data_IF_531910713728
#
_entry.id   IF_531910713728
#
_cell.length_a   1.000
_cell.length_b   1.000
_cell.length_c   1.000
_cell.angle_alpha   90.00
_cell.angle_beta   90.00
_cell.angle_gamma   90.00
#
_symmetry.space_group_name_H-M   'P 1'
#
loop_
_entity.id
_entity.type
_entity.pdbx_description
1 polymer ?
#
# COMPACT_ATOMS: atom_id res chain seq x y z
N UNK A 1 -16.97 22.19 21.24
CA UNK A 1 -16.58 22.11 22.86
C UNK A 1 -17.31 20.92 23.03
N UNK A 2 -16.75 19.34 23.32
CA UNK A 2 -17.30 18.69 24.25
C UNK A 2 -16.27 18.13 25.44
N UNK A 3 -17.35 18.90 26.68
CA UNK A 3 -16.77 18.27 27.94
C UNK A 3 -17.27 17.23 28.69
N UNK A 4 -16.22 16.26 28.26
CA UNK A 4 -16.45 14.92 29.13
C UNK A 4 -15.77 15.47 30.31
N UNK A 5 -16.46 15.67 31.39
CA UNK A 5 -15.72 15.28 32.75
C UNK A 5 -15.69 14.07 33.56
N UNK A 6 -14.85 13.57 32.97
CA UNK A 6 -14.23 12.23 33.97
C UNK A 6 -13.26 12.19 34.72
N UNK A 7 -13.19 12.07 36.28
CA UNK A 7 -12.58 11.75 37.17
C UNK A 7 -11.70 11.12 37.47
N UNK A 8 -10.22 11.72 37.19
CA UNK A 8 -9.06 10.34 37.77
C UNK A 8 -7.77 11.41 37.56
N UNK A 9 -6.93 11.85 38.37
CA UNK A 9 -6.14 12.68 38.66
C UNK A 9 -4.47 11.75 37.53
N UNK A 10 -4.48 10.27 37.57
CA UNK A 10 -3.53 9.73 37.06
C UNK A 10 -4.06 9.57 35.66
N UNK A 11 -5.12 9.58 35.31
CA UNK A 11 -5.13 9.58 33.69
C UNK A 11 -5.55 10.59 33.31
N UNK A 12 -5.82 11.96 33.59
CA UNK A 12 -5.33 13.32 33.26
C UNK A 12 -3.68 13.07 32.87
N UNK A 13 -2.73 12.74 33.55
CA UNK A 13 -1.48 12.57 33.55
C UNK A 13 -1.10 12.35 32.52
N UNK A 14 -1.24 10.90 32.36
CA UNK A 14 -1.29 10.36 30.79
C UNK A 14 -1.02 10.58 29.67
N UNK A 15 -2.98 11.54 29.77
CA UNK A 15 -3.01 11.85 28.74
C UNK A 15 -2.15 13.27 27.94
N UNK A 16 -1.94 13.79 29.31
CA UNK A 16 -0.87 15.09 28.95
C UNK A 16 0.44 14.81 28.21
N UNK A 17 1.12 13.65 29.08
CA UNK A 17 1.81 13.15 28.62
C UNK A 17 1.94 12.74 26.66
N UNK A 18 0.98 12.28 26.21
CA UNK A 18 0.65 12.01 24.95
C UNK A 18 0.54 12.74 24.15
N UNK A 19 -0.44 13.57 24.50
CA UNK A 19 -0.45 14.72 23.68
C UNK A 19 0.37 16.10 23.86
N UNK A 20 1.51 16.42 24.90
CA UNK A 20 2.58 16.87 25.11
C UNK A 20 3.52 16.35 23.72
N UNK A 21 3.35 15.27 23.84
CA UNK A 21 4.60 14.52 22.67
C UNK A 21 3.81 15.03 21.19
N UNK A 22 2.75 14.85 20.96
CA UNK A 22 1.89 15.01 20.04
C UNK A 22 2.20 16.19 19.20
N UNK A 23 2.16 17.16 19.99
CA UNK A 23 2.28 18.97 20.42
C UNK A 23 3.93 19.19 19.82
N UNK A 24 4.92 18.18 20.07
CA UNK A 24 6.32 18.26 19.36
C UNK A 24 6.50 17.87 18.14
N UNK A 25 5.71 17.66 17.69
CA UNK A 25 5.33 16.98 16.11
C UNK A 25 4.59 18.49 15.42
N UNK A 26 5.79 19.48 15.02
CA UNK A 26 5.62 20.66 14.61
C UNK A 26 4.25 20.58 13.28
N UNK A 27 4.54 19.03 12.57
CA UNK A 27 3.59 18.84 11.55
C UNK A 27 3.37 17.59 11.19
N UNK A 28 2.53 17.15 10.89
CA UNK A 28 2.12 15.12 10.67
C UNK A 28 2.15 14.55 9.02
N UNK A 29 2.41 15.75 8.42
CA UNK A 29 3.08 15.78 7.53
C UNK A 29 4.72 15.75 7.81
N UNK A 30 5.13 14.35 7.21
CA UNK A 30 6.89 13.90 7.07
C UNK A 30 6.84 13.15 8.74
N UNK A 31 5.74 12.95 9.18
CA UNK A 31 6.66 11.66 10.63
C UNK A 31 6.92 10.50 9.72
N UNK A 32 8.51 10.34 10.84
CA UNK A 32 8.79 9.17 10.11
C UNK A 32 8.27 8.13 10.96
N UNK A 33 7.64 7.09 10.07
CA UNK A 33 6.76 5.93 10.68
C UNK A 33 7.67 5.23 11.19
N UNK A 34 9.06 4.82 11.19
CA UNK A 34 9.89 3.93 12.07
C UNK A 34 9.74 4.76 13.64
N UNK A 35 10.16 5.69 13.62
CA UNK A 35 10.12 6.52 14.54
C UNK A 35 9.21 6.94 15.56
N UNK A 36 7.40 6.80 14.94
CA UNK A 36 6.61 6.74 15.56
C UNK A 36 6.39 5.35 15.80
N UNK A 37 6.48 4.32 15.13
CA UNK A 37 6.47 2.62 15.34
C UNK A 37 7.19 2.06 16.92
N UNK A 38 9.01 2.74 16.67
CA UNK A 38 9.31 2.75 17.86
C UNK A 38 8.74 3.15 19.18
N UNK A 39 8.33 4.68 19.12
CA UNK A 39 8.26 4.89 20.08
C UNK A 39 6.80 4.59 20.94
N UNK A 40 5.70 4.17 19.97
CA UNK A 40 4.45 3.44 20.38
C UNK A 40 4.54 1.86 20.93
N UNK A 41 6.45 1.27 20.84
CA UNK A 41 6.38 0.14 21.12
C UNK A 41 7.56 -0.24 22.03
N UNK A 42 8.07 0.93 22.29
CA UNK A 42 8.95 0.86 23.20
C UNK A 42 8.42 1.84 24.70
N UNK A 43 7.36 2.49 24.87
CA UNK A 43 6.76 3.43 25.58
C UNK A 43 5.37 2.66 26.34
N UNK A 44 5.51 2.38 27.49
CA UNK A 44 4.59 1.14 27.99
C UNK A 44 3.60 2.04 28.36
N UNK A 45 4.13 3.33 28.84
CA UNK A 45 3.27 4.59 29.19
C UNK A 45 1.98 4.93 28.16
N UNK A 46 2.66 5.30 27.27
CA UNK A 46 2.23 5.66 25.76
C UNK A 46 0.69 4.45 25.31
N UNK A 47 1.48 3.25 26.07
CA UNK A 47 0.50 2.23 25.64
C UNK A 47 -0.66 2.18 26.06
N UNK A 48 -0.02 2.53 27.57
CA UNK A 48 -1.10 2.39 28.67
C UNK A 48 -2.76 3.27 28.39
N UNK A 49 -1.73 4.85 28.08
CA UNK A 49 -2.74 5.88 27.96
C UNK A 49 -3.30 5.72 26.49
N UNK A 50 -3.50 4.95 25.39
CA UNK A 50 -4.10 4.44 24.40
C UNK A 50 -4.86 3.40 24.57
N UNK A 51 -4.50 2.66 25.85
CA UNK A 51 -5.74 1.59 26.33
C UNK A 51 -6.80 1.83 27.03
N UNK A 52 -6.58 3.25 27.66
CA UNK A 52 -7.39 3.79 29.20
C UNK A 52 -7.85 5.19 28.05
N UNK A 53 -7.80 5.41 27.28
CA UNK A 53 -8.84 6.91 26.92
C UNK A 53 -9.10 7.06 25.25
N UNK A 54 -10.15 6.75 25.26
CA UNK A 54 -10.96 6.86 23.89
C UNK A 54 -10.61 8.23 22.97
N UNK A 55 -10.14 8.81 23.92
CA UNK A 55 -9.57 10.61 22.81
C UNK A 55 -8.17 9.65 22.08
N UNK A 56 -7.56 9.55 22.92
CA UNK A 56 -5.84 9.02 22.71
C UNK A 56 -6.40 7.98 21.84
N UNK A 57 -6.96 7.21 21.58
CA UNK A 57 -7.35 6.16 20.53
C UNK A 57 -7.75 6.55 19.36
N UNK A 58 -8.73 8.06 19.31
CA UNK A 58 -8.81 8.49 17.95
C UNK A 58 -7.68 9.66 17.76
N UNK A 59 -7.14 9.87 18.50
CA UNK A 59 -5.42 10.72 18.06
C UNK A 59 -4.60 9.56 17.22
N UNK A 60 -4.86 8.29 18.12
CA UNK A 60 -3.46 7.15 17.71
C UNK A 60 -4.00 7.48 16.55
N UNK A 61 -5.30 6.32 16.02
CA UNK A 61 -5.92 5.82 14.51
C UNK A 61 -6.08 7.23 13.44
N UNK A 62 -5.74 8.39 14.08
CA UNK A 62 -5.63 9.44 13.41
C UNK A 62 -4.24 9.66 12.71
N UNK A 63 -3.21 9.49 13.50
CA UNK A 63 -2.08 9.36 12.89
C UNK A 63 -1.65 8.20 11.95
N UNK A 64 -2.38 7.20 12.48
CA UNK A 64 -2.39 5.81 11.74
C UNK A 64 -2.66 6.00 10.25
N UNK A 65 -3.78 6.37 10.17
CA UNK A 65 -4.58 7.04 9.08
C UNK A 65 -4.04 8.07 8.29
N UNK A 66 -3.09 8.83 8.51
CA UNK A 66 -2.63 9.95 8.28
C UNK A 66 -1.31 9.58 7.43
N UNK A 67 -0.15 8.10 8.51
CA UNK A 67 0.50 7.66 7.81
C UNK A 67 0.24 7.05 6.41
N UNK A 68 -0.70 6.19 6.57
CA UNK A 68 -1.35 5.38 5.40
C UNK A 68 -1.49 6.06 4.61
N UNK A 69 -2.75 6.85 4.28
CA UNK A 69 -2.61 7.73 3.05
C UNK A 69 -1.32 8.55 2.66
N UNK A 70 -0.38 9.13 3.26
CA UNK A 70 0.89 9.74 2.91
C UNK A 70 1.43 8.56 2.25
N UNK A 71 1.69 7.37 2.64
CA UNK A 71 2.66 6.29 1.76
C UNK A 71 1.69 6.02 0.67
N UNK A 72 0.28 5.75 0.70
CA UNK A 72 -0.43 5.53 -0.75
C UNK A 72 -0.33 6.69 -1.21
N UNK A 73 -0.18 8.10 -1.00
CA UNK A 73 0.54 8.90 -1.77
C UNK A 73 1.88 9.02 -2.35
N UNK A 74 2.79 8.25 -1.49
CA UNK A 74 3.91 8.49 -2.30
C UNK A 74 4.22 7.09 -3.29
N UNK A 75 3.69 5.89 -2.57
CA UNK A 75 3.58 5.17 -3.95
C UNK A 75 3.29 5.49 -5.37
N UNK A 76 1.72 5.96 -4.99
CA UNK A 76 0.96 6.37 -6.71
C UNK A 76 1.48 7.15 -7.02
N UNK A 77 2.08 8.33 -6.87
CA UNK A 77 2.81 9.63 -7.24
C UNK A 77 4.07 8.94 -7.83
N UNK A 78 4.80 8.06 -7.38
CA UNK A 78 6.36 7.89 -7.76
C UNK A 78 6.00 6.64 -9.16
N UNK A 79 4.54 5.77 -8.66
CA UNK A 79 4.46 5.26 -9.87
C UNK A 79 3.94 5.82 -10.89
N UNK A 80 2.82 6.58 -10.86
CA UNK A 80 2.53 7.22 -11.72
C UNK A 80 3.46 8.34 -12.88
N UNK A 81 4.42 8.75 -11.98
CA UNK A 81 5.59 9.87 -12.79
C UNK A 81 6.13 8.59 -13.56
N UNK A 82 6.63 7.27 -13.46
CA UNK A 82 7.10 6.96 -13.57
C UNK A 82 6.48 5.79 -15.02
N UNK A 83 5.37 5.51 -14.70
CA UNK A 83 4.37 5.68 -15.79
C UNK A 83 3.96 6.69 -17.20
N UNK A 84 3.98 7.86 -16.70
CA UNK A 84 4.19 8.76 -17.45
C UNK A 84 5.19 8.97 -18.15
N UNK A 85 6.50 8.82 -18.03
CA UNK A 85 7.55 8.21 -19.04
C UNK A 85 7.42 7.71 -19.96
N UNK A 86 6.42 6.59 -20.04
CA UNK A 86 6.17 5.06 -20.66
C UNK A 86 5.72 5.61 -22.48
N UNK A 87 5.85 5.13 -23.29
CA UNK A 87 5.15 5.35 -24.86
C UNK A 87 4.75 4.27 -25.08
N UNK A 88 3.92 4.57 -26.23
CA UNK A 88 3.63 2.71 -26.82
C UNK A 88 4.37 1.92 -27.25
N UNK A 89 5.22 2.40 -27.66
CA UNK A 89 6.38 1.26 -28.34
C UNK A 89 6.50 0.34 -27.05
N UNK A 90 7.05 1.09 -26.13
CA UNK A 90 7.73 0.15 -24.32
C UNK A 90 6.54 -1.17 -24.52
N UNK A 91 5.28 -0.46 -24.49
CA UNK A 91 4.20 -1.90 -24.66
C UNK A 91 4.41 -2.52 -26.11
N UNK A 92 4.59 -2.38 -26.96
CA UNK A 92 4.65 -3.04 -28.16
C UNK A 92 5.38 -4.38 -28.17
N UNK A 93 6.60 -4.28 -27.09
CA UNK A 93 7.56 -5.17 -27.05
C UNK A 93 7.33 -5.87 -25.97
N UNK A 94 6.56 -6.83 -25.46
CA UNK A 94 6.57 -7.51 -24.16
C UNK A 94 7.54 -7.94 -23.51
N UNK A 95 8.84 -8.47 -24.62
CA UNK A 95 10.37 -8.88 -23.88
C UNK A 95 10.82 -7.60 -22.54
N UNK A 96 10.89 -6.55 -22.66
CA UNK A 96 11.23 -5.51 -22.06
C UNK A 96 10.75 -5.60 -20.72
N UNK A 97 9.83 -6.22 -20.21
CA UNK A 97 9.03 -6.43 -18.94
C UNK A 97 9.38 -7.65 -18.37
N UNK A 98 9.60 -8.79 -19.15
CA UNK A 98 10.45 -10.30 -18.81
C UNK A 98 12.11 -10.06 -18.45
N UNK A 99 12.76 -8.62 -19.34
CA UNK A 99 13.93 -8.61 -19.26
C UNK A 99 14.23 -7.19 -19.14
N UNK A 100 14.57 -7.02 -17.97
CA UNK A 100 14.91 -5.17 -18.02
C UNK A 100 16.16 -4.80 -19.10
N UNK A 101 17.01 -5.49 -19.43
CA UNK A 101 18.19 -5.15 -19.85
C UNK A 101 17.82 -4.95 -21.65
N UNK A 102 16.71 -5.66 -21.85
CA UNK A 102 15.92 -5.46 -22.98
C UNK A 102 14.94 -4.43 -23.30
N UNK A 103 14.17 -3.70 -22.03
CA UNK A 103 13.57 -2.35 -22.11
C UNK A 103 14.10 -1.09 -22.18
N UNK A 104 12.90 -0.32 -22.87
CA UNK A 104 14.00 0.78 -23.60
C UNK A 104 14.59 1.70 -21.81
N UNK A 105 14.60 2.84 -22.03
CA UNK A 105 15.39 3.39 -20.83
C UNK A 105 13.89 3.89 -19.46
N UNK A 106 13.21 4.07 -20.65
CA UNK A 106 11.76 4.60 -19.45
C UNK A 106 11.24 3.59 -18.81
N UNK A 107 10.99 2.19 -19.43
CA UNK A 107 10.81 0.85 -19.20
C UNK A 107 11.75 0.58 -18.04
N UNK A 108 12.87 0.90 -17.91
CA UNK A 108 13.68 -0.03 -17.12
C UNK A 108 13.02 0.98 -15.33
N UNK A 109 13.20 2.49 -15.99
CA UNK A 109 13.13 3.42 -14.92
C UNK A 109 11.56 2.92 -14.33
N UNK A 110 10.78 2.75 -14.90
CA UNK A 110 9.41 2.46 -14.41
C UNK A 110 9.83 0.73 -13.51
N UNK A 111 10.07 0.23 -14.26
CA UNK A 111 10.79 -1.52 -13.48
C UNK A 111 11.55 -0.97 -11.97
N UNK A 112 12.73 -0.33 -11.89
CA UNK A 112 13.44 0.02 -11.24
C UNK A 112 12.63 0.77 -9.75
N UNK A 113 11.73 1.53 -10.10
CA UNK A 113 10.69 2.15 -9.56
C UNK A 113 9.38 1.07 -8.46
N UNK A 114 9.68 0.21 -9.30
CA UNK A 114 8.73 -0.55 -8.63
C UNK A 114 9.41 -1.88 -7.83
N UNK A 115 10.73 -2.10 -7.88
CA UNK A 115 11.59 -2.42 -6.82
C UNK A 115 11.94 -1.57 -5.72
N UNK A 116 11.87 -0.31 -6.12
CA UNK A 116 12.01 0.56 -4.75
C UNK A 116 11.30 0.44 -4.10
N UNK A 117 10.09 0.28 -4.18
CA UNK A 117 8.53 0.31 -3.61
C UNK A 117 8.42 -0.58 -3.12
N UNK A 118 9.23 -1.90 -3.74
CA UNK A 118 9.05 -3.07 -2.86
C UNK A 118 9.78 -3.64 -1.64
N UNK A 119 11.39 -3.33 -2.33
CA UNK A 119 12.03 -2.87 -1.15
C UNK A 119 12.15 -1.67 0.19
N UNK A 120 11.28 -0.51 -0.12
CA UNK A 120 10.31 0.30 0.76
C UNK A 120 9.64 -0.37 1.93
N UNK A 121 8.59 -1.01 0.91
CA UNK A 121 7.60 -1.45 2.28
C UNK A 121 8.02 -2.74 3.20
N UNK A 122 9.46 -3.75 2.33
CA UNK A 122 10.30 -4.61 3.41
C UNK A 122 10.59 -4.08 3.92
N UNK A 123 11.94 -2.95 3.96
CA UNK A 123 12.47 -2.39 4.76
C UNK A 123 11.47 -1.79 5.90
N UNK A 124 10.37 -0.95 5.85
CA UNK A 124 9.40 -0.33 6.56
C UNK A 124 9.14 -1.67 7.75
N UNK A 125 8.74 -2.41 7.26
CA UNK A 125 8.19 -3.95 7.91
C UNK A 125 9.56 -4.65 8.67
N UNK A 126 10.29 -4.91 8.22
CA UNK A 126 11.47 -5.44 8.86
C UNK A 126 12.31 -5.01 9.78
N UNK A 127 12.87 -3.54 9.54
CA UNK A 127 13.53 -3.13 10.18
C UNK A 127 13.36 -2.99 11.45
N UNK A 128 12.29 -2.90 11.95
CA UNK A 128 11.76 -2.92 13.55
C UNK A 128 11.60 -4.05 14.12
N UNK A 129 11.61 -4.13 15.51
CA UNK A 129 11.58 -5.26 16.39
C UNK A 129 10.26 -5.88 16.09
N UNK A 130 9.78 -7.00 16.69
CA UNK A 130 8.96 -8.03 16.54
C UNK A 130 7.28 -7.30 16.26
N UNK A 131 7.16 -6.34 17.44
CA UNK A 131 6.03 -5.81 17.91
C UNK A 131 5.84 -4.21 17.10
N UNK A 132 7.11 -4.00 16.61
CA UNK A 132 7.01 -2.84 15.81
C UNK A 132 6.65 -3.38 14.45
N UNK A 133 6.84 -4.40 13.77
CA UNK A 133 7.16 -5.30 12.42
C UNK A 133 5.59 -5.31 12.62
N UNK A 134 4.66 -6.15 13.45
CA UNK A 134 3.56 -6.33 13.27
C UNK A 134 2.38 -5.12 12.99
N UNK A 135 2.65 -4.01 13.73
CA UNK A 135 2.36 -2.85 13.31
C UNK A 135 2.20 -1.88 12.25
N UNK A 136 4.00 -2.14 11.35
CA UNK A 136 3.84 -1.70 10.20
C UNK A 136 3.32 -2.17 9.10
N UNK A 137 3.67 -3.73 9.85
CA UNK A 137 2.18 -5.02 8.11
C UNK A 137 1.20 -4.40 8.33
N UNK A 138 0.70 -4.11 9.69
CA UNK A 138 -0.86 -3.88 9.96
C UNK A 138 -1.26 -2.44 9.30
N UNK A 139 -0.46 -1.10 9.16
CA UNK A 139 -0.39 -0.15 8.69
C UNK A 139 -0.50 0.00 6.98
N UNK A 140 0.16 -1.49 6.45
CA UNK A 140 0.73 -2.03 5.17
C UNK A 140 -0.26 -2.39 4.48
N UNK A 141 -1.97 -2.82 5.17
CA UNK A 141 -2.70 -3.24 4.78
C UNK A 141 -4.08 -2.20 4.93
N UNK A 142 -3.53 -1.48 5.75
CA UNK A 142 -4.60 0.10 5.51
C UNK A 142 -3.98 1.03 4.28
N UNK A 143 -2.78 0.96 3.71
CA UNK A 143 -2.51 1.73 2.87
C UNK A 143 -2.94 0.94 1.51
N UNK A 144 -2.48 -0.45 1.25
CA UNK A 144 -3.48 -0.88 -0.06
C UNK A 144 -5.25 -1.19 0.41
N UNK A 145 -6.03 -0.75 1.08
CA UNK A 145 -7.55 -0.18 1.15
C UNK A 145 -7.86 0.98 0.51
N UNK A 146 -6.80 1.75 1.18
CA UNK A 146 -6.68 3.70 0.54
C UNK A 146 -6.32 3.36 -0.91
N UNK A 147 -5.42 2.47 -1.50
CA UNK A 147 -5.08 2.43 -2.67
C UNK A 147 -6.10 1.99 -3.56
N UNK A 148 -6.88 0.64 -2.93
CA UNK A 148 -8.39 -0.02 -3.94
C UNK A 148 -9.63 1.35 -4.03
N UNK A 149 -9.64 1.94 -2.73
CA UNK A 149 -10.76 2.85 -2.59
C UNK A 149 -10.90 3.84 -4.01
N UNK A 150 -9.29 4.26 -4.09
CA UNK A 150 -8.66 5.78 -5.03
C UNK A 150 -8.50 4.85 -6.26
N UNK A 151 -9.04 3.43 -6.64
CA UNK A 151 -8.96 2.72 -7.94
C UNK A 151 -7.48 2.64 -8.31
N UNK A 152 -6.62 2.68 -7.07
CA UNK A 152 -4.64 2.52 -7.85
C UNK A 152 -4.84 0.95 -7.61
N UNK A 153 -4.89 0.39 -8.82
CA UNK A 153 -4.63 -1.15 -8.70
C UNK A 153 -3.79 -1.64 -9.13
N UNK A 154 -2.57 -0.95 -9.52
CA UNK A 154 -1.55 -1.20 -9.89
C UNK A 154 -0.58 -1.36 -8.78
N UNK A 155 -0.26 -0.15 -7.95
CA UNK A 155 0.18 0.14 -6.73
C UNK A 155 -0.65 -0.57 -5.36
N UNK A 156 -1.68 -0.88 -5.59
CA UNK A 156 -2.23 -1.88 -4.68
C UNK A 156 -1.75 -3.33 -4.99
N UNK A 157 -2.02 -3.50 -6.45
CA UNK A 157 -1.53 -5.10 -6.72
C UNK A 157 0.38 -5.23 -6.27
N UNK A 158 0.98 -4.10 -6.26
CA UNK A 158 2.82 -4.56 -6.02
C UNK A 158 2.73 -4.47 -4.66
N UNK A 159 2.12 -3.49 -3.72
CA UNK A 159 1.70 -4.08 -2.19
C UNK A 159 1.33 -5.10 -1.76
N UNK A 160 0.41 -5.90 -2.49
CA UNK A 160 -0.32 -7.11 -1.79
C UNK A 160 0.73 -7.99 -2.16
N UNK A 161 1.59 -7.84 -3.42
CA UNK A 161 2.08 -8.93 -3.64
C UNK A 161 3.34 -9.14 -2.51
N UNK A 162 3.97 -8.04 -2.10
CA UNK A 162 5.02 -8.01 -1.46
C UNK A 162 4.50 -7.93 -0.06
N UNK A 163 3.25 -7.85 0.42
CA UNK A 163 2.72 -8.04 1.30
C UNK A 163 2.82 -9.69 1.92
N UNK A 164 2.12 -10.35 0.37
CA UNK A 164 1.68 -11.92 0.62
C UNK A 164 3.30 -12.91 0.86
N UNK A 165 4.03 -12.23 0.52
CA UNK A 165 5.52 -12.79 0.32
C UNK A 165 5.91 -12.26 1.37
N UNK A 166 6.01 -11.53 2.37
CA UNK A 166 6.13 -11.20 4.01
C UNK A 166 5.74 -11.97 4.31
N UNK A 167 4.07 -11.82 4.24
CA UNK A 167 3.48 -13.17 5.13
C UNK A 167 3.87 -14.44 5.14
N UNK A 168 4.17 -15.21 3.57
CA UNK A 168 4.82 -16.19 3.52
C UNK A 168 5.76 -16.72 4.42
N UNK A 169 6.84 -15.82 4.72
CA UNK A 169 8.64 -16.03 5.28
C UNK A 169 8.13 -15.56 6.34
N UNK A 170 7.34 -14.51 7.32
CA UNK A 170 7.93 -14.07 8.36
C UNK A 170 6.36 -14.48 9.22
N UNK A 171 5.04 -15.04 8.87
CA UNK A 171 3.96 -15.74 9.16
C UNK A 171 3.21 -14.10 9.98
N UNK A 172 3.18 -13.03 9.66
CA UNK A 172 2.76 -11.79 10.68
C UNK A 172 1.46 -11.77 10.58
N UNK A 173 0.87 -12.21 9.61
CA UNK A 173 -0.63 -12.34 10.21
C UNK A 173 -1.44 -13.12 11.02
N UNK A 174 -0.63 -13.78 11.60
CA UNK A 174 -0.99 -14.79 12.71
C UNK A 174 -0.82 -14.18 14.00
N UNK A 175 0.12 -12.80 13.62
CA UNK A 175 -0.30 -11.76 14.89
C UNK A 175 -1.60 -10.80 14.96
N UNK A 176 -1.59 -10.79 13.74
CA UNK A 176 -3.19 -9.49 13.71
C UNK A 176 -4.22 -9.75 14.55
N UNK A 177 -4.97 -8.90 14.82
CA UNK A 177 -6.04 -9.10 15.11
C UNK A 177 -6.82 -9.33 14.39
N UNK A 178 -8.23 -10.61 14.68
CA UNK A 178 -8.98 -11.21 13.77
C UNK A 178 -9.93 -10.37 12.40
N UNK A 179 -10.11 -8.60 12.67
CA UNK A 179 -10.47 -8.08 11.76
C UNK A 179 -9.85 -7.46 10.33
N UNK A 180 -8.17 -7.52 10.97
CA UNK A 180 -7.24 -7.58 10.25
C UNK A 180 -6.56 -8.33 9.40
N UNK A 181 -7.04 -9.51 9.87
CA UNK A 181 -6.82 -10.92 9.07
C UNK A 181 -8.16 -10.84 8.19
N UNK A 182 -9.31 -10.63 8.77
CA UNK A 182 -10.44 -10.70 7.74
C UNK A 182 -10.35 -9.66 6.34
N UNK A 183 -9.81 -8.34 6.63
CA UNK A 183 -9.28 -7.27 6.05
C UNK A 183 -8.48 -8.35 4.77
N UNK A 184 -7.19 -8.18 5.17
CA UNK A 184 -6.07 -9.10 4.37
C UNK A 184 -6.51 -10.02 3.60
N UNK A 185 -6.86 -10.80 3.95
CA UNK A 185 -7.32 -12.20 3.37
C UNK A 185 -8.66 -11.99 2.21
N UNK A 186 -9.22 -10.70 2.30
CA UNK A 186 -10.62 -10.21 1.39
C UNK A 186 -9.19 -9.49 -0.03
N UNK A 187 -8.45 -8.58 0.56
CA UNK A 187 -7.68 -8.10 -0.02
C UNK A 187 -6.81 -8.77 -0.75
N UNK A 188 -6.18 -10.36 -0.54
CA UNK A 188 -5.14 -10.96 -0.91
C UNK A 188 -6.42 -11.75 -2.33
N UNK A 189 -7.75 -11.88 -1.98
CA UNK A 189 -8.82 -12.17 -3.40
C UNK A 189 -7.99 -11.31 -4.45
N UNK A 190 -8.20 -10.20 -4.41
CA UNK A 190 -7.63 -9.48 -5.49
C UNK A 190 -6.22 -9.91 -6.39
N UNK A 191 -5.45 -10.44 -5.87
CA UNK A 191 -3.94 -11.06 -6.64
C UNK A 191 -3.95 -12.12 -6.76
N UNK A 192 -5.62 -12.99 -6.35
CA UNK A 192 -5.29 -14.47 -6.61
C UNK A 192 -5.43 -14.47 -8.13
N UNK A 193 -4.74 -15.78 -8.74
CA UNK A 193 -4.29 -15.72 -10.57
C UNK A 193 -5.80 -16.44 -10.82
N UNK A 194 -6.54 -17.01 -9.96
CA UNK A 194 -7.55 -17.98 -10.00
C UNK A 194 -8.58 -17.00 -11.08
N UNK A 195 -9.20 -17.62 -11.95
CA UNK A 195 -9.90 -17.17 -13.43
C UNK A 195 -9.24 -15.99 -13.77
N UNK A 196 -7.81 -15.77 -14.01
CA UNK A 196 -6.90 -15.25 -14.93
C UNK A 196 -7.60 -13.78 -14.19
N UNK A 197 -7.09 -13.32 -12.37
CA UNK A 197 -7.44 -12.40 -11.78
C UNK A 197 -8.74 -12.14 -11.77
N UNK A 198 -9.62 -12.57 -11.52
CA UNK A 198 -10.96 -12.52 -11.72
C UNK A 198 -11.88 -11.37 -10.62
N UNK A 199 -11.38 -11.53 -9.65
CA UNK A 199 -11.68 -10.63 -8.85
C UNK A 199 -11.30 -9.09 -8.96
N UNK A 200 -10.20 -8.90 -9.16
CA UNK A 200 -9.15 -7.53 -9.88
C UNK A 200 -9.75 -6.73 -10.67
N UNK A 201 -10.10 -7.95 -12.01
CA UNK A 201 -10.95 -7.11 -13.02
C UNK A 201 -12.49 -7.12 -13.02
N UNK A 202 -13.18 -7.96 -12.27
CA UNK A 202 -14.23 -7.05 -11.52
C UNK A 202 -14.21 -5.76 -11.24
N UNK A 203 -13.77 -5.61 -10.51
CA UNK A 203 -13.38 -4.29 -9.55
C UNK A 203 -13.14 -3.50 -10.21
N UNK A 204 -11.78 -3.25 -11.43
CA UNK A 204 -11.69 -2.33 -12.26
C UNK A 204 -12.71 -2.25 -13.41
N UNK A 205 -13.25 -2.82 -13.70
CA UNK A 205 -14.77 -2.99 -14.61
C UNK A 205 -15.66 -2.30 -13.91
N UNK A 206 -16.03 -2.31 -12.67
CA UNK A 206 -16.77 -1.71 -11.55
C UNK A 206 -16.13 0.06 -11.97
N UNK A 207 -15.29 0.07 -10.87
CA UNK A 207 -14.28 1.46 -11.23
C UNK A 207 -14.62 2.07 -12.37
N UNK A 208 -14.38 1.95 -13.83
CA UNK A 208 -14.39 2.57 -14.73
C UNK A 208 -16.03 2.70 -14.82
N UNK A 209 -16.96 2.21 -14.74
CA UNK A 209 -18.36 2.58 -14.46
C UNK A 209 -18.69 3.42 -14.04
N UNK A 210 -17.87 4.10 -13.08
CA UNK A 210 -18.03 5.53 -12.30
C UNK A 210 -17.94 6.62 -12.76
N UNK A 211 -17.05 6.56 -13.76
CA UNK A 211 -16.81 8.15 -14.84
C UNK A 211 -15.75 9.18 -13.77
N UNK A 212 -15.07 8.74 -12.62
CA UNK A 212 -14.44 9.44 -11.67
C UNK A 212 -13.14 10.04 -12.28
N UNK A 213 -12.32 8.62 -12.03
CA UNK A 213 -10.96 8.76 -12.60
C UNK A 213 -10.50 7.69 -13.24
N UNK A 214 -9.19 8.13 -14.05
CA UNK A 214 -8.64 6.77 -14.77
C UNK A 214 -7.96 5.98 -14.12
N UNK A 215 -8.38 4.77 -14.38
CA UNK A 215 -7.90 3.35 -14.25
C UNK A 215 -7.22 2.62 -14.33
N UNK A 216 -5.67 2.81 -13.74
CA UNK A 216 -5.02 2.09 -14.56
C UNK A 216 -4.67 0.92 -14.01
N UNK A 217 -4.37 -0.53 -15.08
CA UNK A 217 -4.92 -1.74 -14.49
C UNK A 217 -3.21 -2.35 -14.55
N UNK A 218 -3.33 -3.35 -13.56
CA UNK A 218 -1.89 -3.40 -13.19
C UNK A 218 -1.10 -4.09 -14.89
N UNK A 219 0.14 -3.56 -14.75
CA UNK A 219 1.46 -3.90 -15.59
C UNK A 219 1.24 -5.20 -16.04
N UNK A 220 1.63 -6.15 -14.99
CA UNK A 220 1.48 -7.78 -14.40
C UNK A 220 1.36 -8.33 -15.61
N UNK A 221 -0.36 -8.02 -15.34
CA UNK A 221 -1.54 -8.25 -15.67
C UNK A 221 -1.99 -8.11 -17.10
N UNK A 222 -1.68 -6.84 -17.61
CA UNK A 222 -1.46 -6.21 -18.80
C UNK A 222 -0.84 -6.61 -19.87
N UNK A 223 0.85 -7.26 -19.53
CA UNK A 223 1.45 -7.42 -20.50
C UNK A 223 1.43 -9.07 -20.83
N UNK A 224 1.06 -9.62 -19.46
CA UNK A 224 0.62 -11.20 -19.87
C UNK A 224 -0.67 -11.58 -20.87
N UNK A 225 -1.73 -10.51 -21.12
CA UNK A 225 -2.82 -9.92 -21.91
C UNK A 225 -1.96 -10.60 -23.42
N UNK A 226 -1.16 -8.92 -23.28
CA UNK A 226 -0.76 -8.58 -24.23
C UNK A 226 0.22 -9.61 -25.12
N UNK A 227 1.19 -9.99 -24.09
CA UNK A 227 2.22 -10.93 -24.47
C UNK A 227 1.41 -12.45 -25.42
N UNK A 228 0.17 -12.74 -24.65
CA UNK A 228 -0.68 -14.24 -25.19
C UNK A 228 -1.22 -13.64 -26.55
N UNK A 229 -2.00 -12.71 -26.52
CA UNK A 229 -1.82 -11.90 -27.74
C UNK A 229 -1.26 -11.82 -28.90
N UNK A 230 0.17 -10.86 -28.91
CA UNK A 230 1.48 -10.97 -29.75
C UNK A 230 1.64 -13.04 -29.97
N UNK A 231 1.60 -13.98 -29.07
CA UNK A 231 1.67 -15.15 -29.39
C UNK A 231 0.85 -15.52 -30.75
N UNK A 232 -0.54 -15.07 -30.94
CA UNK A 232 -1.79 -15.29 -31.59
C UNK A 232 -1.68 -14.75 -33.00
N UNK A 233 -0.77 -13.48 -32.63
CA UNK A 233 -0.13 -12.85 -33.90
C UNK A 233 0.96 -13.12 -34.76
N UNK A 234 1.90 -14.13 -33.93
CA UNK A 234 2.97 -14.99 -34.50
C UNK A 234 4.08 -13.68 -35.41
N UNK A 235 4.20 -14.12 -36.28
CA UNK A 235 5.04 -13.21 -37.46
C UNK A 235 4.51 -11.61 -37.76
N UNK A 236 3.28 -11.50 -37.56
CA UNK A 236 2.42 -10.17 -37.88
C UNK A 236 2.66 -10.28 -36.97
N UNK A 237 2.80 -9.86 -35.36
CA UNK A 237 3.19 -9.21 -34.27
C UNK A 237 3.71 -7.50 -34.39
N UNK A 238 4.52 -7.44 -35.33
CA UNK A 238 4.92 -6.43 -35.54
C UNK A 238 4.43 -5.33 -36.35
N UNK A 239 2.78 -5.85 -37.18
CA UNK A 239 2.35 -5.10 -38.30
C UNK A 239 1.51 -3.90 -37.17
N UNK A 240 1.13 -3.03 -37.82
CA UNK A 240 0.27 -1.63 -37.35
C UNK A 240 -1.13 -2.41 -37.97
N UNK A 241 -2.40 -2.30 -36.91
CA UNK A 241 -3.54 -2.26 -37.97
C UNK A 241 -4.18 -1.71 -38.99
N UNK A 242 -3.29 -0.52 -38.78
CA UNK A 242 -3.43 -0.20 -40.52
C UNK A 242 -3.30 -0.56 -41.42
N UNK A 243 -2.14 -2.26 -41.71
CA UNK A 243 -1.51 -2.19 -42.80
C UNK A 243 -2.15 -3.67 -42.37
N UNK A 244 -3.39 -4.15 -41.80
CA UNK A 244 -4.15 -5.11 -41.95
C UNK A 244 -5.38 -5.20 -42.45
N UNK A 245 -6.16 -5.41 -43.56
CA UNK A 245 -7.53 -5.79 -43.86
C UNK A 245 -8.21 -6.50 -42.92
N UNK A 246 -9.34 -5.90 -42.49
CA UNK A 246 -10.54 -6.59 -42.11
C UNK A 246 -10.69 -8.63 -42.68
N UNK A 247 -10.27 -8.69 -43.73
CA UNK A 247 -10.40 -10.07 -44.31
C UNK A 247 -9.40 -10.71 -43.88
N UNK A 248 -8.51 -10.29 -43.10
CA UNK A 248 -7.21 -10.89 -42.14
C UNK A 248 -7.56 -11.67 -41.43
N UNK A 249 -7.26 -13.32 -41.12
CA UNK A 249 -7.83 -14.25 -40.25
C UNK A 249 -7.22 -13.38 -38.58
N UNK A 250 -6.45 -12.69 -38.37
CA UNK A 250 -6.20 -12.23 -36.91
C UNK A 250 -6.45 -10.84 -36.92
N UNK A 251 -7.32 -10.49 -37.78
CA UNK A 251 -7.72 -8.65 -37.76
C UNK A 251 -8.28 -8.51 -36.43
N UNK A 252 -9.30 -9.68 -35.60
CA UNK A 252 -9.72 -9.13 -34.16
C UNK A 252 -8.94 -9.34 -33.60
N UNK A 253 -7.27 -9.96 -33.25
CA UNK A 253 -6.59 -9.93 -32.51
C UNK A 253 -5.76 -8.31 -32.36
N UNK A 254 -5.51 -8.18 -33.88
CA UNK A 254 -4.97 -6.29 -34.03
C UNK A 254 -5.82 -5.62 -33.33
N UNK A 255 -7.27 -5.65 -33.66
CA UNK A 255 -8.14 -4.68 -32.99
C UNK A 255 -7.97 -4.67 -31.40
N UNK A 256 -7.95 -6.25 -30.87
CA UNK A 256 -8.27 -5.76 -29.37
C UNK A 256 -6.77 -5.58 -28.88
N UNK A 257 -5.69 -5.57 -29.55
CA UNK A 257 -4.45 -5.54 -29.19
C UNK A 257 -4.26 -3.58 -29.30
N UNK A 258 -4.72 -3.17 -30.16
CA UNK A 258 -4.70 -1.93 -30.57
C UNK A 258 -5.80 -0.93 -29.13
N UNK A 259 -6.92 -1.38 -29.30
CA UNK A 259 -7.90 -1.27 -28.32
C UNK A 259 -7.47 -1.37 -26.73
N UNK A 260 -7.12 -2.26 -26.05
CA UNK A 260 -6.06 -2.00 -24.87
C UNK A 260 -4.38 -1.57 -25.12
N UNK A 261 -4.12 -1.29 -25.91
CA UNK A 261 -2.82 -0.35 -26.18
C UNK A 261 -3.52 1.49 -25.89
N UNK A 262 -4.70 1.28 -26.21
CA UNK A 262 -5.20 3.02 -26.45
C UNK A 262 -5.89 2.89 -25.60
N UNK A 263 -6.50 2.30 -24.91
CA UNK A 263 -7.49 1.85 -22.88
C UNK A 263 -6.38 2.58 -21.91
N UNK A 264 -4.58 1.58 -22.24
CA UNK A 264 -3.25 1.85 -21.80
C UNK A 264 -3.64 3.26 -21.50
N UNK A 265 -3.22 3.89 -22.58
CA UNK A 265 -2.37 5.47 -23.01
C UNK A 265 -3.58 6.48 -22.33
N UNK A 266 -4.58 6.34 -22.37
CA UNK A 266 -5.59 6.91 -22.28
C UNK A 266 -6.08 6.75 -20.76
N UNK A 267 -5.28 5.85 -19.85
CA UNK A 267 -5.40 5.95 -18.69
C UNK A 267 -4.20 6.40 -18.11
N UNK A 268 -3.00 6.63 -18.84
CA UNK A 268 -1.60 7.26 -18.29
C UNK A 268 -2.32 9.03 -17.68
N UNK A 269 -1.45 9.44 -16.86
CA UNK A 269 -1.44 10.68 -15.82
C UNK A 269 -0.89 11.36 -17.41
N UNK A 270 -1.92 13.02 -17.37
CA UNK A 270 -1.54 13.75 -18.40
C UNK A 270 -0.48 14.47 -17.80
N UNK A 271 0.29 14.84 -16.78
CA UNK A 271 0.76 15.40 -16.13
C UNK A 271 2.06 15.04 -14.97
N UNK A 272 3.07 15.08 -14.67
CA UNK A 272 3.65 13.95 -13.30
C UNK A 272 3.59 15.10 -12.13
N UNK A 273 3.09 14.13 -11.41
CA UNK A 273 1.95 14.54 -10.21
C UNK A 273 3.74 15.25 -9.09
N UNK A 274 3.42 15.92 -8.15
CA UNK A 274 4.60 16.29 -7.49
C UNK A 274 3.93 16.25 -6.21
N UNK A 275 5.20 15.37 -5.16
CA UNK A 275 4.96 15.38 -3.84
C UNK A 275 4.77 16.52 -3.21
N UNK A 276 4.85 17.05 -1.91
CA UNK A 276 4.51 17.89 -0.90
C UNK A 276 5.96 17.51 -0.17
N UNK A 277 6.39 18.41 -0.44
CA UNK A 277 8.11 18.54 0.21
C UNK A 277 8.50 17.16 1.29
N UNK A 278 7.96 17.35 1.81
CA UNK A 278 7.88 16.35 3.13
C UNK A 278 7.97 15.27 2.85
N UNK A 279 6.83 14.81 1.88
CA UNK A 279 7.24 13.30 1.23
C UNK A 279 7.98 13.27 0.42
N UNK A 280 8.15 13.93 0.09
CA UNK A 280 9.31 14.01 -1.14
C UNK A 280 10.72 13.68 -0.38
N UNK A 281 10.74 14.31 0.69
CA UNK A 281 11.92 14.14 1.69
C UNK A 281 12.18 12.56 2.28
N UNK A 282 10.85 12.37 2.91
CA UNK A 282 11.13 11.01 2.92
C UNK A 282 10.92 10.38 2.30
N UNK A 283 10.62 10.31 1.02
CA UNK A 283 10.86 9.16 -0.09
C UNK A 283 12.11 9.18 -0.56
N UNK A 284 12.93 10.28 -0.59
CA UNK A 284 14.47 10.28 -1.15
C UNK A 284 15.28 9.96 0.35
N UNK A 285 14.93 9.88 1.18
CA UNK A 285 15.72 9.36 2.62
C UNK A 285 15.98 8.11 2.24
N UNK A 286 14.49 7.48 2.13
CA UNK A 286 14.50 5.81 1.77
C UNK A 286 15.20 5.23 0.85
N UNK A 287 15.33 5.94 -0.48
CA UNK A 287 15.89 5.63 -1.42
C UNK A 287 17.33 5.67 -1.62
N UNK A 288 18.20 7.06 -1.02
CA UNK A 288 19.13 7.12 -0.75
C UNK A 288 19.57 5.71 0.20
N UNK A 289 19.19 5.49 1.62
CA UNK A 289 19.40 4.21 2.29
C UNK A 289 20.00 2.74 1.83
N UNK A 290 18.77 2.42 0.53
CA UNK A 290 19.03 1.57 -0.27
C UNK A 290 19.70 1.56 -0.88
N UNK A 291 20.11 2.41 -1.98
CA UNK A 291 21.35 2.50 -3.12
C UNK A 291 22.53 2.28 -1.81
N UNK A 292 22.68 2.75 -1.38
CA UNK A 292 24.23 3.03 -0.33
C UNK A 292 24.13 1.27 0.24
N UNK A 293 22.83 0.87 0.89
CA UNK A 293 23.27 -0.53 1.30
C UNK A 293 23.60 -1.81 -0.25
N UNK A 294 23.20 -1.36 -0.86
CA UNK A 294 23.43 -2.17 -2.41
C UNK A 294 24.85 -1.98 -3.29
N UNK A 295 25.79 -0.16 -2.43
CA UNK A 295 26.89 -0.45 -2.85
C UNK A 295 27.52 -1.47 -2.39
N UNK A 296 27.27 -1.48 -1.05
CA UNK A 296 28.77 -2.05 -0.21
C UNK A 296 28.59 -3.17 -0.19
N UNK A 297 27.70 -4.19 -1.15
CA UNK A 297 27.51 -5.60 -1.15
C UNK A 297 28.07 -6.19 -2.95
N UNK A 298 28.93 -6.12 -3.01
CA UNK A 298 29.32 -6.23 -4.38
C UNK A 298 29.72 -8.11 -4.92
N UNK A 299 29.23 -8.63 -3.59
CA UNK A 299 29.11 -10.10 -3.69
C UNK A 299 27.27 -10.34 -4.03
N UNK A 300 26.92 -10.18 -5.18
CA UNK A 300 25.37 -9.94 -5.31
C UNK A 300 24.65 -11.72 -5.33
N UNK A 301 24.61 -12.21 -4.15
CA UNK A 301 23.37 -13.15 -4.29
C UNK A 301 22.46 -13.22 -2.47
N UNK A 302 23.44 -12.71 -1.90
CA UNK A 302 22.95 -12.81 -0.49
C UNK A 302 22.05 -11.53 -0.33
N UNK A 303 20.97 -11.92 -0.53
CA UNK A 303 19.96 -11.19 -0.12
C UNK A 303 20.18 -10.71 1.11
N UNK A 304 20.00 -9.81 2.26
CA UNK A 304 20.19 -9.59 3.78
C UNK A 304 19.21 -10.99 3.87
N UNK A 305 19.93 -11.72 5.01
CA UNK A 305 18.99 -12.44 5.94
C UNK A 305 18.53 -11.50 7.31
N UNK A 306 17.19 -10.75 6.72
CA UNK A 306 16.74 -10.02 8.38
C UNK A 306 16.50 -11.38 9.01
N UNK A 307 16.87 -11.01 10.48
CA UNK A 307 16.75 -12.50 11.20
C UNK A 307 15.29 -13.37 11.11
N UNK A 308 15.64 -14.32 10.95
CA UNK A 308 14.95 -15.59 10.62
C UNK A 308 14.08 -15.77 11.79
N UNK A 309 13.13 -15.54 11.68
CA UNK A 309 11.61 -16.17 12.58
C UNK A 309 11.41 -15.38 13.65
N UNK A 310 10.06 -14.67 13.51
CA UNK A 310 9.00 -14.42 14.86
C UNK A 310 9.55 -15.05 15.72
N UNK A 311 9.89 -15.30 17.03
CA UNK A 311 9.83 -15.94 18.18
C UNK A 311 7.89 -16.42 18.34
N UNK A 312 7.58 -17.73 17.86
CA UNK A 312 6.25 -18.06 17.45
C UNK A 312 5.62 -18.29 19.05
N UNK A 313 6.25 -18.19 19.95
CA UNK A 313 6.42 -18.96 21.09
C UNK A 313 5.80 -17.39 21.97
N UNK A 314 5.82 -16.20 21.62
CA UNK A 314 5.71 -14.55 22.18
C UNK A 314 4.63 -14.09 21.19
N UNK A 315 3.21 -14.75 21.88
CA UNK A 315 2.40 -13.20 21.63
C UNK A 315 2.21 -12.22 21.64
N UNK A 316 2.72 -11.02 20.73
CA UNK A 316 2.99 -9.74 20.84
C UNK A 316 2.56 -9.19 22.05
N UNK A 317 3.15 -8.81 22.93
CA UNK A 317 2.69 -8.15 24.52
C UNK A 317 2.07 -6.77 24.11
N UNK A 318 2.16 -5.92 22.67
CA UNK A 318 1.26 -4.75 22.66
C UNK A 318 -0.16 -5.56 22.08
N UNK A 319 -0.09 -6.23 21.64
CA UNK A 319 -1.43 -6.88 20.68
C UNK A 319 -2.20 -8.11 21.88
N UNK A 320 -1.48 -8.56 22.51
CA UNK A 320 -2.24 -9.19 24.07
C UNK A 320 -3.61 -8.52 23.68
N UNK A 321 -5.14 -8.99 24.28
CA UNK A 321 -6.52 -8.34 24.17
C UNK A 321 -6.47 -6.88 24.91
N UNK A 322 -5.87 -6.50 25.41
CA UNK A 322 -5.75 -4.76 26.27
C UNK A 322 -5.44 -4.09 25.49
N UNK A 323 -4.26 -4.42 24.32
CA UNK A 323 -4.50 -2.99 23.31
C UNK A 323 -5.67 -2.63 22.56
N UNK A 324 -6.05 -3.75 22.33
CA UNK A 324 -7.32 -3.18 22.13
C UNK A 324 -8.69 -2.97 22.69
N UNK A 325 -9.15 -1.94 23.01
CA UNK A 325 -9.85 -2.15 24.11
C UNK A 325 -10.92 -3.00 24.59
N UNK A 326 -10.68 -3.39 25.78
CA UNK A 326 -11.53 -4.80 26.70
C UNK A 326 -12.59 -4.39 26.89
N UNK A 327 -13.12 -2.87 26.26
CA UNK A 327 -14.38 -2.78 26.35
C UNK A 327 -15.26 -3.92 25.25
N UNK A 328 -15.10 -4.39 24.23
CA UNK A 328 -15.72 -4.81 22.77
C UNK A 328 -16.26 -6.52 23.40
N UNK A 329 -15.77 -6.99 24.74
CA UNK A 329 -16.11 -8.77 24.91
C UNK A 329 -16.95 -8.61 26.53
N UNK A 330 -16.85 -7.23 26.99
CA UNK A 330 -17.73 -7.08 28.21
C UNK A 330 -18.86 -6.39 28.43
N UNK A 331 -19.83 -6.18 27.79
CA UNK A 331 -20.93 -5.35 28.42
C UNK A 331 -21.25 -3.86 27.52
N UNK A 332 -20.97 -3.31 25.92
CA UNK A 332 -21.57 -2.34 25.58
C UNK A 332 -23.08 -2.33 25.12
N UNK A 333 -24.02 -2.43 25.21
CA UNK A 333 -25.55 -2.11 25.55
C UNK A 333 -25.62 -0.99 24.44
N UNK A 334 -25.18 -1.10 23.28
CA UNK A 334 -25.52 0.14 22.23
C UNK A 334 -25.14 -0.66 20.96
N UNK A 335 -26.02 -1.22 19.84
CA UNK A 335 -25.63 -1.67 18.61
C UNK A 335 -24.51 -1.55 17.66
N UNK A 336 -23.19 -0.85 17.66
CA UNK A 336 -22.20 -0.48 17.23
C UNK A 336 -21.27 -1.72 17.16
N UNK A 337 -21.06 -2.39 16.57
CA UNK A 337 -20.23 -3.75 16.23
C UNK A 337 -18.67 -3.21 16.06
N UNK A 338 -17.99 -3.61 16.61
CA UNK A 338 -16.29 -3.59 15.64
C UNK A 338 -16.24 -3.02 14.26
N UNK A 339 -16.96 -3.67 13.97
CA UNK A 339 -17.11 -2.71 11.79
C UNK A 339 -17.28 -1.92 11.65
N UNK A 340 -18.20 -1.29 12.93
CA UNK A 340 -19.03 0.67 12.46
C UNK A 340 -18.08 1.17 12.57
N UNK A 341 -16.90 0.99 13.92
CA UNK A 341 -15.73 2.02 14.40
C UNK A 341 -15.04 2.12 12.70
N UNK A 342 -13.97 0.95 12.90
CA UNK A 342 -13.10 1.21 11.43
C UNK A 342 -14.00 2.02 10.03
N UNK A 343 -15.02 1.24 9.56
CA UNK A 343 -15.62 2.15 8.60
C UNK A 343 -15.77 3.22 8.44
N UNK A 344 -16.04 3.70 9.71
CA UNK A 344 -16.36 4.87 9.85
C UNK A 344 -15.58 6.20 10.14
N UNK A 345 -14.43 5.36 10.89
CA UNK A 345 -12.93 6.43 10.74
C UNK A 345 -12.44 6.05 9.76
N UNK A 346 -12.22 5.16 8.34
CA UNK A 346 -11.81 5.50 7.66
C UNK A 346 -13.22 5.76 6.06
N UNK A 347 -13.79 6.15 6.55
CA UNK A 347 -14.90 6.75 5.66
C UNK A 347 -14.27 8.66 5.47
N UNK A 348 -13.40 8.85 4.25
CA UNK A 348 -12.91 10.03 3.99
C UNK A 348 -13.81 11.05 3.79
N UNK A 349 -14.66 11.75 4.62
CA UNK A 349 -15.89 12.50 4.30
C UNK A 349 -16.30 13.69 5.68
N UNK A 350 -16.40 12.80 7.21
CA UNK A 350 -16.66 13.77 8.11
C UNK A 350 -15.81 13.40 9.26
N UNK A 351 -14.63 14.98 8.83
CA UNK A 351 -13.79 14.93 9.77
C UNK A 351 -14.43 15.89 11.18
N UNK A 352 -14.32 15.31 12.55
CA UNK A 352 -14.70 15.99 13.08
C UNK A 352 -13.93 17.37 12.96
N UNK A 353 -14.36 18.53 12.67
CA UNK A 353 -13.99 20.19 12.71
C UNK A 353 -12.65 20.10 14.02
N UNK A 354 -11.70 20.59 13.19
CA UNK A 354 -10.51 21.29 14.19
C UNK A 354 -10.63 22.28 15.49
N UNK A 355 -10.73 22.07 16.27
CA UNK A 355 -11.55 22.49 17.37
C UNK A 355 -9.97 23.89 17.59
N UNK A 356 -11.00 25.27 16.91
CA UNK A 356 -9.83 26.26 17.79
C UNK A 356 -10.02 26.42 18.98
#
# INVERSE_FOLDING_TARGET
>A
MIIFKYSGKKCQNLKKIFLNWLKNFTSLAGIDATTWDDKITNEPTAQKAIRKSAQIQACYAYIESNLAHQYAKIITTQLNNAFYQLNRLDFMVPKGFSDRKKGSVQLQDYLRVKDLQEQFIRTEILKNNDDARIHAFRRWIAVVEILVKRHHYEAAFNTLLTLSTLDDQYKLSRHLPSYNIEVFDSLLKLVSPMGNFRVLRQCIKEARGKNTTPVIFPFVIFSKDLTNLNEHLGDDQAKSLKDITRAHPSYVHFATREDMLDELMSAQPKEPSILAEPLQNLFDKFSRSITTESSTSEDASSVEEFPLALNTNTRSTLYSQKLHPTLWSKRARLDKTDHSYWKDMFQVGKLPTPLQ
#
